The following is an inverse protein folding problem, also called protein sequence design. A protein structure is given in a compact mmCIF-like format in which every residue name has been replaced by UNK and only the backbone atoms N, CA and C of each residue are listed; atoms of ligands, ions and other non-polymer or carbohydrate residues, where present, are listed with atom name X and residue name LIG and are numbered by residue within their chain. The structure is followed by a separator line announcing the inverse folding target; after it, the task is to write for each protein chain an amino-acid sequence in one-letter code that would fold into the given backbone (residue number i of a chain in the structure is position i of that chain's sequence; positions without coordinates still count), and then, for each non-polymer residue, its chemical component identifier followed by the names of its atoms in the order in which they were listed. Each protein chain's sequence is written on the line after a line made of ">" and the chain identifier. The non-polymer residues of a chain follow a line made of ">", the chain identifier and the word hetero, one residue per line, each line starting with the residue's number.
data_IF_964464301968
#
_entry.id   IF_964464301968
#
_cell.length_a   1.000
_cell.length_b   1.000
_cell.length_c   1.000
_cell.angle_alpha   90.00
_cell.angle_beta   90.00
_cell.angle_gamma   90.00
#
_symmetry.space_group_name_H-M   'P 1'
#
loop_
_entity.id
_entity.type
_entity.pdbx_description
1 polymer ?
#
# COMPACT_ATOMS: atom_id res chain seq x y z
N UNK A 1 53.89 -20.23 55.40
CA UNK A 1 53.61 -21.58 54.75
C UNK A 1 54.12 -20.98 53.31
N UNK A 2 55.25 -21.21 52.59
CA UNK A 2 55.93 -20.80 51.44
C UNK A 2 56.08 -21.63 50.19
N UNK A 3 54.76 -20.53 49.71
CA UNK A 3 54.72 -21.31 47.45
C UNK A 3 56.18 -20.64 46.91
N UNK A 4 56.98 -21.69 46.96
CA UNK A 4 58.32 -21.79 46.60
C UNK A 4 58.00 -21.82 44.51
N UNK A 5 58.48 -20.84 43.60
CA UNK A 5 58.08 -20.96 42.28
C UNK A 5 58.45 -22.11 41.32
N UNK A 6 57.62 -22.34 40.58
CA UNK A 6 57.92 -23.92 39.68
C UNK A 6 58.86 -23.76 38.75
N UNK A 7 59.33 -24.42 38.40
CA UNK A 7 61.08 -23.96 37.25
C UNK A 7 59.91 -24.61 36.36
N UNK A 8 59.92 -23.91 35.38
CA UNK A 8 59.67 -23.90 34.04
C UNK A 8 60.45 -24.64 33.24
N UNK A 9 59.90 -26.02 33.09
CA UNK A 9 60.36 -27.03 31.76
C UNK A 9 61.07 -26.65 30.92
N UNK A 10 62.32 -26.25 30.37
CA UNK A 10 62.49 -26.53 29.20
C UNK A 10 61.51 -26.98 27.97
N UNK A 11 60.87 -27.08 26.91
CA UNK A 11 59.65 -27.49 26.36
C UNK A 11 60.71 -29.03 25.54
N UNK A 12 59.89 -29.48 24.92
CA UNK A 12 60.33 -30.75 24.28
C UNK A 12 60.79 -30.39 23.06
N UNK A 13 61.85 -30.67 22.30
CA UNK A 13 62.20 -30.96 21.40
C UNK A 13 61.70 -31.14 20.50
N UNK A 14 60.31 -32.11 20.82
CA UNK A 14 59.37 -32.42 19.50
C UNK A 14 57.94 -31.51 19.89
N UNK A 15 58.18 -30.74 20.89
CA UNK A 15 56.92 -29.66 20.47
C UNK A 15 57.67 -28.27 19.99
N UNK A 16 58.82 -28.28 20.11
CA UNK A 16 59.04 -26.86 19.59
C UNK A 16 59.07 -27.66 17.96
N UNK A 17 59.50 -28.28 17.16
CA UNK A 17 59.49 -28.76 15.96
C UNK A 17 57.89 -29.00 15.38
N UNK A 18 57.04 -29.28 16.25
CA UNK A 18 55.41 -29.28 15.99
C UNK A 18 54.93 -27.97 15.96
N UNK A 19 55.27 -26.73 16.73
CA UNK A 19 55.24 -25.25 16.53
C UNK A 19 56.01 -24.78 15.46
N UNK A 20 57.02 -24.97 14.92
CA UNK A 20 57.53 -24.63 13.75
C UNK A 20 57.09 -25.12 12.48
N UNK A 21 56.30 -26.44 12.15
CA UNK A 21 55.69 -27.09 11.44
C UNK A 21 54.43 -26.22 11.05
N UNK A 22 53.70 -26.05 12.22
CA UNK A 22 52.38 -25.14 12.30
C UNK A 22 53.01 -23.88 11.76
N UNK A 23 54.04 -22.82 12.35
CA UNK A 23 53.87 -21.82 11.64
C UNK A 23 54.32 -21.86 10.61
N UNK A 24 54.90 -22.41 10.14
CA UNK A 24 55.17 -22.81 8.56
C UNK A 24 54.46 -23.27 7.76
N UNK A 25 53.12 -24.31 8.20
CA UNK A 25 52.16 -24.42 7.54
C UNK A 25 51.06 -22.91 7.39
N UNK A 26 51.21 -22.43 8.35
CA UNK A 26 50.30 -20.88 8.53
C UNK A 26 51.29 -19.76 7.46
N UNK A 27 52.03 -19.56 7.30
CA UNK A 27 52.91 -18.88 6.46
C UNK A 27 52.91 -19.61 5.07
N UNK A 28 52.82 -20.52 4.92
CA UNK A 28 52.53 -21.11 3.57
C UNK A 28 51.26 -21.17 2.94
N UNK A 29 50.26 -20.91 3.79
CA UNK A 29 48.57 -21.28 3.39
C UNK A 29 48.26 -19.23 3.59
N UNK A 30 49.15 -18.37 4.22
CA UNK A 30 48.97 -17.24 3.69
C UNK A 30 50.00 -16.69 2.64
N UNK A 31 50.58 -17.10 2.26
CA UNK A 31 51.45 -16.65 0.94
C UNK A 31 50.43 -17.56 -0.43
N UNK A 32 50.15 -18.70 0.08
CA UNK A 32 49.07 -19.55 -1.42
C UNK A 32 47.78 -18.34 -1.04
N UNK A 33 47.39 -18.50 -0.09
CA UNK A 33 46.46 -16.80 -0.57
C UNK A 33 46.37 -15.79 -1.25
N UNK A 34 47.67 -15.27 -1.27
CA UNK A 34 48.50 -14.50 -1.22
C UNK A 34 48.71 -13.91 -2.37
N UNK A 35 49.24 -14.98 -2.50
CA UNK A 35 49.32 -15.68 -4.32
C UNK A 35 47.90 -15.48 -5.22
N UNK A 36 46.66 -16.51 -4.93
CA UNK A 36 45.66 -16.64 -5.21
C UNK A 36 45.24 -15.27 -5.61
N UNK A 37 44.74 -14.31 -4.83
CA UNK A 37 44.53 -13.10 -4.54
C UNK A 37 44.97 -11.81 -5.87
N UNK A 38 46.59 -11.84 -5.53
CA UNK A 38 47.14 -11.12 -6.73
C UNK A 38 46.95 -11.74 -8.09
N UNK A 39 46.39 -13.58 -8.50
CA UNK A 39 46.23 -13.65 -9.65
C UNK A 39 45.13 -13.52 -10.11
N UNK A 40 43.83 -13.95 -9.08
CA UNK A 40 42.78 -13.26 -9.56
C UNK A 40 42.47 -11.82 -9.66
N UNK A 41 43.29 -10.93 -8.91
CA UNK A 41 43.14 -9.81 -9.39
C UNK A 41 43.55 -8.65 -10.76
N UNK A 42 45.03 -9.22 -11.23
CA UNK A 42 45.95 -9.30 -12.34
C UNK A 42 44.75 -10.03 -13.36
N UNK A 43 44.37 -10.81 -13.46
CA UNK A 43 43.11 -11.35 -14.13
C UNK A 43 41.79 -11.15 -14.49
N UNK A 44 41.20 -10.58 -13.65
CA UNK A 44 39.85 -9.90 -13.25
C UNK A 44 39.62 -8.42 -12.92
N UNK A 45 40.73 -7.98 -12.41
CA UNK A 45 40.53 -6.58 -11.51
C UNK A 45 39.72 -5.42 -12.44
N UNK A 46 40.48 -5.65 -14.36
CA UNK A 46 40.38 -4.91 -14.77
C UNK A 46 38.43 -4.62 -15.52
N UNK A 47 38.02 -6.15 -15.12
CA UNK A 47 36.46 -6.41 -15.50
C UNK A 47 35.67 -5.89 -14.31
N UNK A 48 36.37 -6.03 -13.44
CA UNK A 48 35.70 -5.75 -12.13
C UNK A 48 35.45 -4.50 -11.68
N UNK A 49 36.50 -3.76 -11.99
CA UNK A 49 36.69 -2.28 -12.39
C UNK A 49 35.71 -1.29 -13.25
N UNK A 50 35.74 -2.28 -14.34
CA UNK A 50 34.80 -1.78 -15.54
C UNK A 50 33.20 -1.94 -15.20
N UNK A 51 32.70 -3.02 -14.39
CA UNK A 51 31.79 -3.81 -13.90
C UNK A 51 31.23 -2.91 -13.04
N UNK A 52 32.47 -2.21 -11.71
CA UNK A 52 31.66 -1.07 -11.00
C UNK A 52 31.58 0.36 -11.75
N UNK A 53 32.59 0.78 -12.42
CA UNK A 53 32.29 1.87 -12.89
C UNK A 53 30.71 1.92 -14.45
N UNK A 54 30.70 0.73 -14.92
CA UNK A 54 29.26 0.81 -15.45
C UNK A 54 28.62 0.71 -14.31
N UNK A 55 27.93 -0.31 -13.21
CA UNK A 55 27.06 0.10 -12.49
C UNK A 55 27.28 1.63 -11.69
N UNK A 56 27.97 2.07 -11.38
CA UNK A 56 27.67 3.90 -10.87
C UNK A 56 27.20 4.43 -11.83
N UNK A 57 27.42 4.54 -12.98
CA UNK A 57 26.92 4.72 -14.28
C UNK A 57 25.41 5.09 -14.41
N UNK A 58 24.96 3.22 -14.05
CA UNK A 58 23.51 2.81 -14.29
C UNK A 58 23.09 3.84 -13.10
N UNK A 59 22.92 3.51 -12.11
CA UNK A 59 23.09 4.37 -11.24
C UNK A 59 22.94 5.85 -10.97
N UNK A 60 24.08 6.36 -11.48
CA UNK A 60 24.21 8.20 -11.23
C UNK A 60 22.89 8.68 -12.69
N UNK A 61 22.43 7.23 -13.68
CA UNK A 61 21.56 7.87 -14.93
C UNK A 61 20.53 7.23 -14.12
N UNK A 62 20.22 6.32 -13.19
CA UNK A 62 18.72 6.43 -12.31
C UNK A 62 18.32 7.47 -11.53
N UNK A 63 19.50 8.17 -10.69
CA UNK A 63 18.98 8.97 -9.72
C UNK A 63 18.89 9.97 -11.13
N UNK A 64 18.87 10.47 -11.96
CA UNK A 64 19.04 11.57 -12.72
C UNK A 64 17.78 11.50 -13.20
N UNK A 65 17.28 10.39 -14.17
CA UNK A 65 15.94 10.01 -14.45
C UNK A 65 14.91 10.49 -13.06
N UNK A 66 15.25 9.66 -12.38
CA UNK A 66 13.98 9.43 -11.07
C UNK A 66 13.89 11.33 -10.59
N UNK A 67 14.96 11.95 -10.81
CA UNK A 67 14.65 13.28 -10.72
C UNK A 67 13.91 13.87 -11.26
N UNK A 68 14.30 14.33 -12.37
CA UNK A 68 13.66 14.79 -13.73
C UNK A 68 12.25 14.32 -13.44
N UNK A 69 11.99 13.10 -13.13
CA UNK A 69 10.46 12.77 -13.45
C UNK A 69 10.01 13.25 -11.81
N UNK A 70 10.60 13.49 -10.96
CA UNK A 70 10.13 14.33 -10.06
C UNK A 70 10.18 15.42 -9.58
N UNK A 71 10.57 16.62 -10.68
CA UNK A 71 10.64 17.91 -10.74
C UNK A 71 9.44 18.19 -12.02
N UNK A 72 9.25 16.94 -12.46
CA UNK A 72 7.97 16.74 -13.77
C UNK A 72 6.39 17.15 -13.00
N UNK A 73 6.33 16.10 -12.02
CA UNK A 73 5.37 15.90 -11.33
C UNK A 73 4.99 16.91 -10.50
N UNK A 74 6.26 17.67 -9.68
CA UNK A 74 5.82 18.85 -8.84
C UNK A 74 5.54 19.88 -9.85
N UNK A 75 6.34 20.14 -11.13
CA UNK A 75 5.50 21.29 -11.74
C UNK A 75 4.17 20.95 -12.60
N UNK A 76 3.44 20.04 -12.39
CA UNK A 76 2.05 19.69 -12.82
C UNK A 76 1.62 19.58 -11.64
N UNK A 77 2.10 19.61 -9.62
CA UNK A 77 1.58 19.56 -9.17
C UNK A 77 1.37 21.39 -8.99
N UNK A 78 1.65 22.35 -9.47
CA UNK A 78 2.20 23.88 -9.22
C UNK A 78 0.57 24.07 -10.12
N UNK A 79 1.14 23.81 -11.45
CA UNK A 79 -0.37 23.79 -12.24
C UNK A 79 -1.66 23.48 -11.68
N UNK A 80 -1.67 22.05 -11.07
CA UNK A 80 -2.87 21.75 -10.61
C UNK A 80 -3.71 22.71 -9.39
N UNK A 81 -2.53 23.13 -8.89
CA UNK A 81 -2.51 24.27 -7.94
C UNK A 81 -3.60 25.50 -7.98
N UNK A 82 -2.49 26.26 -9.37
CA UNK A 82 -2.82 27.32 -10.00
C UNK A 82 -4.13 26.95 -10.91
N UNK A 83 -4.57 25.96 -10.85
CA UNK A 83 -6.08 25.46 -12.01
C UNK A 83 -7.46 26.00 -10.77
N UNK A 84 -6.86 25.11 -9.65
CA UNK A 84 -7.55 25.30 -8.38
C UNK A 84 -7.91 26.50 -7.68
N UNK A 85 -6.68 26.95 -7.03
CA UNK A 85 -7.05 28.28 -7.14
C UNK A 85 -7.80 29.55 -8.45
N UNK A 86 -7.65 29.46 -9.11
CA UNK A 86 -8.21 30.46 -10.50
C UNK A 86 -9.72 29.74 -10.23
N UNK A 87 -10.47 28.28 -10.31
CA UNK A 87 -11.35 28.44 -9.84
C UNK A 87 -12.19 29.08 -8.79
N UNK A 88 -11.61 29.46 -7.57
CA UNK A 88 -11.88 29.57 -6.33
C UNK A 88 -12.20 31.00 -6.85
N UNK A 89 -11.29 31.87 -7.75
CA UNK A 89 -11.38 33.05 -8.00
C UNK A 89 -12.33 33.37 -8.74
N UNK A 90 -13.54 32.19 -9.29
CA UNK A 90 -14.16 32.33 -10.25
C UNK A 90 -13.67 32.82 -11.82
N UNK A 91 -12.31 32.37 -11.83
CA UNK A 91 -12.17 32.61 -12.86
C UNK A 91 -11.98 31.02 -13.97
N UNK A 92 -12.96 30.51 -14.45
CA UNK A 92 -12.94 29.25 -14.94
C UNK A 92 -12.39 29.06 -16.37
N UNK A 93 -12.43 30.23 -16.76
CA UNK A 93 -11.54 30.05 -18.25
C UNK A 93 -10.30 29.64 -18.12
N UNK A 94 -9.29 31.15 -17.34
CA UNK A 94 -8.12 30.40 -16.80
C UNK A 94 -7.81 28.70 -16.33
N UNK A 95 -8.81 28.12 -15.80
CA UNK A 95 -8.60 27.28 -15.35
C UNK A 95 -8.78 26.07 -16.09
N UNK A 96 -9.65 26.09 -17.21
CA UNK A 96 -10.23 25.03 -18.29
C UNK A 96 -8.37 25.42 -19.08
N UNK A 97 -7.79 26.46 -19.25
CA UNK A 97 -6.54 26.27 -19.79
C UNK A 97 -5.25 25.55 -19.25
N UNK A 98 -5.00 26.07 -17.80
CA UNK A 98 -4.28 24.95 -17.36
C UNK A 98 -4.58 23.48 -17.02
N UNK A 99 -5.99 23.43 -16.82
CA UNK A 99 -6.53 22.01 -17.11
C UNK A 99 -5.91 21.40 -17.92
N UNK A 100 -6.09 21.97 -19.31
CA UNK A 100 -5.94 21.96 -20.85
C UNK A 100 -4.63 20.96 -21.19
N UNK A 101 -3.58 21.96 -20.25
CA UNK A 101 -2.44 21.76 -20.51
C UNK A 101 -1.94 20.86 -19.79
N UNK A 102 -2.73 20.35 -18.47
CA UNK A 102 -2.31 19.02 -17.21
C UNK A 102 -2.47 17.69 -18.58
N UNK A 103 -3.48 17.84 -19.19
CA UNK A 103 -4.30 16.72 -19.94
C UNK A 103 -3.62 16.65 -20.88
N UNK A 104 -2.58 16.88 -21.38
CA UNK A 104 -1.51 16.44 -22.39
C UNK A 104 -0.12 15.62 -21.02
N UNK A 105 0.17 15.83 -20.65
CA UNK A 105 0.62 15.17 -19.52
C UNK A 105 1.07 13.95 -19.92
N UNK A 106 2.13 13.43 -19.62
CA UNK A 106 2.88 11.63 -19.88
C UNK A 106 2.60 11.03 -18.11
N UNK A 107 1.40 12.09 -17.46
CA UNK A 107 1.40 10.93 -16.28
C UNK A 107 0.22 11.35 -15.66
N UNK A 108 -0.10 10.04 -15.97
CA UNK A 108 -1.18 9.28 -15.83
C UNK A 108 -2.72 9.50 -14.18
N UNK A 109 -1.70 10.33 -13.71
CA UNK A 109 -2.47 10.45 -12.29
C UNK A 109 -3.17 12.13 -12.77
N UNK A 110 -1.94 12.87 -13.36
CA UNK A 110 -2.71 14.48 -13.23
C UNK A 110 -3.33 14.78 -14.38
N UNK A 111 -3.18 13.76 -15.81
CA UNK A 111 -4.18 13.70 -16.63
C UNK A 111 -6.10 13.34 -16.18
N UNK A 112 -5.72 11.99 -15.44
CA UNK A 112 -7.02 11.59 -14.66
C UNK A 112 -7.52 12.83 -13.55
N UNK A 113 -6.66 13.32 -12.62
CA UNK A 113 -7.32 14.70 -12.02
C UNK A 113 -7.84 15.85 -12.66
N UNK A 114 -7.07 16.48 -14.04
CA UNK A 114 -7.70 17.15 -14.59
C UNK A 114 -8.78 17.08 -15.50
N UNK A 115 -9.03 16.20 -16.13
CA UNK A 115 -10.24 15.33 -16.55
C UNK A 115 -11.45 15.04 -15.44
N UNK A 116 -11.44 15.11 -14.48
CA UNK A 116 -12.05 14.55 -13.80
C UNK A 116 -12.53 16.16 -13.12
N UNK A 117 -11.79 17.26 -12.61
CA UNK A 117 -12.15 18.44 -12.25
C UNK A 117 -13.04 19.10 -13.99
N UNK A 118 -12.41 18.92 -15.20
CA UNK A 118 -13.45 19.04 -15.73
C UNK A 118 -15.02 18.86 -15.61
N UNK A 119 -15.31 17.40 -15.85
CA UNK A 119 -16.05 16.68 -15.40
C UNK A 119 -17.02 17.10 -14.56
N UNK A 120 -16.33 17.86 -13.59
CA UNK A 120 -17.45 18.11 -12.19
C UNK A 120 -17.67 19.61 -12.44
N UNK A 121 -17.12 20.62 -13.23
CA UNK A 121 -17.16 21.77 -13.45
C UNK A 121 -18.31 21.97 -15.00
N UNK A 122 -18.40 20.45 -15.60
CA UNK A 122 -19.86 20.60 -16.99
C UNK A 122 -20.73 20.28 -16.07
N UNK A 123 -20.71 19.29 -15.06
CA UNK A 123 -21.96 19.22 -13.94
C UNK A 123 -22.74 20.59 -13.57
N UNK A 124 -21.71 20.99 -12.81
CA UNK A 124 -21.96 22.19 -12.10
C UNK A 124 -23.10 23.45 -13.16
N UNK A 125 -22.01 23.25 -14.18
CA UNK A 125 -22.95 24.25 -15.16
C UNK A 125 -23.96 23.93 -15.78
N UNK A 126 -24.25 22.97 -15.77
CA UNK A 126 -25.79 21.94 -15.86
C UNK A 126 -25.77 21.28 -17.43
N UNK A 127 -24.22 21.17 -17.94
CA UNK A 127 -23.66 20.43 -19.10
C UNK A 127 -24.12 19.10 -18.94
N UNK A 128 -24.92 18.02 -18.35
CA UNK A 128 -24.75 17.31 -17.62
C UNK A 128 -24.09 15.87 -18.75
N UNK A 129 -24.28 16.12 -20.16
CA UNK A 129 -23.76 15.38 -21.61
C UNK A 129 -22.69 15.74 -21.50
N UNK A 130 -22.08 16.60 -21.50
CA UNK A 130 -20.40 17.17 -21.18
C UNK A 130 -19.69 15.97 -20.00
N UNK A 131 -20.15 16.47 -18.59
CA UNK A 131 -19.76 15.76 -17.73
C UNK A 131 -19.89 14.28 -17.49
N UNK A 132 -21.07 13.41 -18.19
CA UNK A 132 -21.29 11.96 -18.38
C UNK A 132 -20.27 11.84 -19.41
N UNK A 133 -19.88 12.26 -19.97
CA UNK A 133 -19.17 12.17 -21.42
C UNK A 133 -17.85 11.92 -20.58
N UNK A 134 -17.00 12.72 -20.10
CA UNK A 134 -15.81 12.64 -19.49
C UNK A 134 -15.69 12.00 -18.51
N UNK A 135 -16.77 11.68 -17.54
CA UNK A 135 -16.43 10.77 -16.66
C UNK A 135 -16.30 9.33 -17.22
N UNK A 136 -17.41 8.70 -18.27
CA UNK A 136 -17.31 7.98 -18.95
C UNK A 136 -16.23 7.31 -19.58
N UNK A 137 -15.15 8.53 -19.94
CA UNK A 137 -13.91 8.56 -20.73
C UNK A 137 -12.78 7.93 -19.50
N UNK A 138 -12.77 8.59 -18.43
CA UNK A 138 -11.83 8.35 -17.62
C UNK A 138 -11.96 7.19 -16.70
N UNK A 139 -13.61 6.20 -16.52
CA UNK A 139 -14.48 5.18 -16.24
C UNK A 139 -13.14 3.95 -16.95
N UNK A 140 -12.72 4.16 -18.48
CA UNK A 140 -13.28 3.13 -19.83
C UNK A 140 -10.79 3.51 -19.84
N UNK A 141 -10.54 4.47 -19.45
CA UNK A 141 -9.48 4.92 -19.82
C UNK A 141 -8.72 3.88 -18.73
N UNK A 142 -7.96 2.46 -19.61
CA UNK A 142 -7.39 1.02 -18.67
C UNK A 142 -5.61 2.08 -18.44
N UNK A 143 -5.67 2.66 -18.52
CA UNK A 143 -4.00 3.60 -18.85
C UNK A 143 -4.01 4.50 -17.76
N UNK A 144 -5.04 4.56 -17.02
CA UNK A 144 -5.22 5.29 -15.61
C UNK A 144 -5.21 4.57 -14.22
N UNK A 145 -4.64 4.94 -12.73
CA UNK A 145 -4.97 4.06 -11.65
C UNK A 145 -6.51 3.66 -11.65
N UNK A 146 -6.85 2.96 -11.03
CA UNK A 146 -7.90 1.87 -11.01
C UNK A 146 -8.67 3.45 -9.82
N UNK A 147 -8.14 3.58 -8.90
CA UNK A 147 -8.60 4.50 -8.00
C UNK A 147 -9.06 5.77 -8.61
N UNK A 148 -8.66 6.65 -10.00
CA UNK A 148 -9.51 7.27 -10.68
C UNK A 148 -10.98 6.60 -11.75
N UNK A 149 -10.25 5.55 -11.96
CA UNK A 149 -11.30 5.19 -12.79
C UNK A 149 -12.82 4.63 -12.23
N UNK A 150 -12.26 4.27 -10.70
CA UNK A 150 -13.11 3.90 -9.76
C UNK A 150 -14.38 4.67 -9.58
N UNK A 151 -13.66 6.42 -9.13
CA UNK A 151 -13.94 7.34 -8.80
C UNK A 151 -14.86 8.16 -10.10
N UNK A 152 -14.41 8.07 -11.15
CA UNK A 152 -14.89 8.46 -12.18
C UNK A 152 -16.24 7.24 -12.37
N UNK A 153 -16.43 6.14 -12.32
CA UNK A 153 -17.28 5.22 -12.30
C UNK A 153 -18.53 5.55 -11.27
N UNK A 154 -18.08 6.03 -10.29
CA UNK A 154 -18.83 6.66 -8.89
C UNK A 154 -19.92 7.64 -9.29
N UNK A 155 -19.00 8.80 -9.78
CA UNK A 155 -19.38 9.98 -10.44
C UNK A 155 -20.36 9.97 -11.39
N UNK A 156 -20.33 9.37 -12.52
CA UNK A 156 -20.95 8.74 -13.51
C UNK A 156 -22.42 8.51 -12.77
N UNK A 157 -22.36 7.19 -12.41
CA UNK A 157 -23.63 6.54 -12.22
C UNK A 157 -24.56 7.30 -10.82
N UNK A 158 -24.00 8.08 -9.91
CA UNK A 158 -24.61 8.91 -9.52
C UNK A 158 -25.33 9.92 -9.91
N UNK A 159 -24.67 10.54 -11.15
CA UNK A 159 -25.26 11.71 -12.12
C UNK A 159 -26.55 10.88 -13.01
N UNK A 160 -26.31 9.51 -13.05
CA UNK A 160 -27.32 8.94 -14.10
C UNK A 160 -28.43 8.32 -12.96
N UNK A 161 -28.11 8.26 -12.28
CA UNK A 161 -28.76 7.50 -11.23
C UNK A 161 -30.45 7.53 -11.11
N UNK A 162 -31.19 7.81 -11.90
CA UNK A 162 -32.47 8.60 -11.62
C UNK A 162 -32.87 8.05 -12.70
N UNK A 163 -32.17 8.44 -13.86
CA UNK A 163 -32.45 7.67 -15.54
C UNK A 163 -32.05 6.04 -15.33
N UNK A 164 -31.13 5.80 -14.82
CA UNK A 164 -30.50 3.97 -14.75
C UNK A 164 -31.67 3.53 -14.22
N UNK A 165 -32.11 2.13 -14.74
CA UNK A 165 -32.84 0.84 -14.23
C UNK A 165 -32.04 0.21 -13.09
N UNK A 166 -32.57 0.14 -11.86
CA UNK A 166 -31.77 -0.40 -10.57
C UNK A 166 -31.09 -1.67 -10.40
N UNK A 167 -31.28 -2.55 -11.61
CA UNK A 167 -30.02 -3.25 -12.11
C UNK A 167 -29.97 -3.05 -12.91
N UNK A 168 -29.53 -2.11 -13.95
CA UNK A 168 -27.92 -1.73 -13.87
C UNK A 168 -26.90 -0.87 -12.77
N UNK A 169 -27.90 -0.17 -12.30
CA UNK A 169 -26.81 0.40 -11.00
C UNK A 169 -26.10 -0.41 -10.29
N UNK A 170 -27.06 -1.58 -9.91
CA UNK A 170 -26.05 -2.88 -9.10
C UNK A 170 -25.02 -3.67 -9.80
N UNK A 171 -25.80 -4.08 -11.43
CA UNK A 171 -24.45 -4.66 -12.10
C UNK A 171 -22.85 -3.72 -12.80
N UNK A 172 -23.36 -2.26 -12.38
CA UNK A 172 -22.17 -1.44 -12.81
C UNK A 172 -21.45 -1.39 -11.54
N UNK A 173 -22.00 -1.52 -10.29
CA UNK A 173 -21.41 -1.37 -9.16
C UNK A 173 -21.08 -2.57 -8.25
N UNK A 174 -21.30 -3.37 -8.67
CA UNK A 174 -21.13 -4.75 -8.44
C UNK A 174 -19.45 -5.01 -8.10
N UNK A 175 -18.54 -4.99 -9.15
CA UNK A 175 -16.85 -5.03 -8.47
C UNK A 175 -16.41 -4.35 -7.03
N UNK A 176 -17.71 -2.99 -6.38
CA UNK A 176 -16.71 -2.13 -5.78
C UNK A 176 -18.09 -2.29 -4.69
N UNK A 177 -18.95 -2.65 -4.99
CA UNK A 177 -20.17 -2.74 -3.70
C UNK A 177 -19.67 -4.21 -2.61
N UNK A 178 -18.46 -4.25 -2.53
CA UNK A 178 -18.16 -5.51 -1.70
C UNK A 178 -17.31 -4.80 -0.44
N UNK A 179 -17.43 -5.57 0.49
CA UNK A 179 -17.06 -5.29 1.79
C UNK A 179 -15.59 -5.56 1.68
N UNK A 180 -14.65 -4.54 2.24
CA UNK A 180 -12.89 -4.43 2.13
C UNK A 180 -13.08 -3.80 1.14
N UNK A 181 -13.93 -3.02 0.36
CA UNK A 181 -12.90 -2.15 -1.35
C UNK A 181 -13.31 -1.03 -0.51
N UNK A 182 -12.51 0.42 -0.92
CA UNK A 182 -12.19 1.22 -0.41
C UNK A 182 -13.73 1.93 -1.09
N UNK A 183 -14.30 1.84 -2.40
CA UNK A 183 -15.11 2.40 -2.55
C UNK A 183 -16.87 2.17 -2.10
N UNK A 184 -16.50 0.94 -0.91
CA UNK A 184 -17.69 0.04 -0.85
C UNK A 184 -18.68 0.79 -0.15
N UNK A 185 -18.31 1.71 0.60
CA UNK A 185 -19.34 2.67 1.24
C UNK A 185 -20.20 3.48 0.39
N UNK A 186 -19.78 4.75 -0.90
CA UNK A 186 -20.67 4.90 -1.91
C UNK A 186 -20.96 3.98 -2.95
N UNK A 187 -20.44 3.11 -3.61
CA UNK A 187 -20.98 1.79 -4.09
C UNK A 187 -21.71 1.04 -3.49
N UNK A 188 -22.02 0.30 -2.56
CA UNK A 188 -22.85 -0.13 -1.69
C UNK A 188 -24.31 0.36 -1.16
N UNK A 189 -23.70 2.08 -0.44
CA UNK A 189 -25.34 2.82 -0.76
C UNK A 189 -26.35 2.88 -1.42
N UNK A 190 -25.48 3.08 -2.82
CA UNK A 190 -26.08 3.06 -3.89
C UNK A 190 -26.77 2.13 -4.70
N UNK A 191 -26.34 0.60 -4.54
CA UNK A 191 -26.29 -0.52 -4.49
C UNK A 191 -27.76 -1.13 -3.88
N UNK A 192 -27.10 -0.99 -2.10
CA UNK A 192 -28.83 -1.13 -1.17
C UNK A 192 -30.26 -0.25 -2.01
N UNK A 193 -29.39 1.36 -2.48
CA UNK A 193 -31.25 2.12 -2.84
C UNK A 193 -31.78 1.22 -4.10
N UNK A 194 -30.93 0.55 -4.95
CA UNK A 194 -31.15 0.26 -6.23
C UNK A 194 -31.78 -0.75 -5.24
N UNK A 195 -31.59 -2.15 -4.36
CA UNK A 195 -32.42 -3.02 -4.18
C UNK A 195 -33.70 -2.75 -3.67
N UNK A 196 -33.78 -1.30 -2.74
CA UNK A 196 -34.93 -1.16 -2.14
C UNK A 196 -35.80 -0.32 -3.42
N UNK A 197 -35.80 0.18 -4.54
CA UNK A 197 -36.19 0.60 -5.62
C UNK A 197 -36.84 -0.69 -6.33
N UNK A 198 -36.45 -1.89 -6.04
CA UNK A 198 -36.87 -3.11 -6.79
C UNK A 198 -37.86 -4.20 -5.81
N UNK A 199 -38.30 -3.65 -4.60
CA UNK A 199 -38.59 -3.88 -3.17
C UNK A 199 -37.92 -5.38 -2.82
N UNK A 200 -36.87 -5.62 -2.78
CA UNK A 200 -35.66 -6.24 -2.10
C UNK A 200 -34.69 -5.58 -1.06
N UNK A 201 -35.76 -5.87 0.14
CA UNK A 201 -35.07 -4.98 1.11
C UNK A 201 -34.41 -5.74 2.37
N UNK A 202 -34.76 -7.20 1.19
CA UNK A 202 -33.74 -8.46 2.39
C UNK A 202 -32.83 -8.02 1.80
N UNK A 203 -32.18 -7.81 0.24
CA UNK A 203 -31.04 -7.34 0.11
C UNK A 203 -30.19 -6.41 0.58
N UNK A 204 -30.88 -5.61 0.41
CA UNK A 204 -30.57 -3.59 0.71
C UNK A 204 -30.60 -3.99 2.32
N UNK A 205 -30.83 -4.51 3.12
CA UNK A 205 -30.76 -3.97 4.51
C UNK A 205 -29.34 -4.69 4.99
N UNK A 206 -28.63 -5.64 4.89
CA UNK A 206 -27.71 -6.30 5.05
C UNK A 206 -26.47 -5.68 4.22
N UNK A 207 -27.07 -4.96 3.28
CA UNK A 207 -25.36 -4.05 2.99
C UNK A 207 -25.50 -2.73 3.63
N UNK A 208 -26.49 -2.31 4.14
CA UNK A 208 -26.51 -0.96 5.13
C UNK A 208 -25.95 -1.54 6.41
N UNK A 209 -26.51 -2.64 6.72
CA UNK A 209 -25.69 -3.30 8.46
C UNK A 209 -24.37 -2.99 7.98
N UNK A 210 -23.66 -3.69 6.92
CA UNK A 210 -22.30 -3.97 6.82
C UNK A 210 -21.74 -2.28 6.43
N UNK A 211 -22.13 -1.47 6.00
CA UNK A 211 -21.73 -0.26 5.71
C UNK A 211 -21.44 0.63 7.18
N UNK A 212 -22.65 0.35 8.11
CA UNK A 212 -22.83 0.97 9.46
C UNK A 212 -21.58 0.67 10.00
N UNK A 213 -21.14 -0.71 10.32
CA UNK A 213 -20.02 -1.37 10.68
C UNK A 213 -18.58 -1.14 10.25
N UNK A 214 -18.58 -0.07 9.09
CA UNK A 214 -17.16 -0.05 8.54
C UNK A 214 -16.29 1.12 9.29
N UNK A 215 -15.58 0.82 9.93
CA UNK A 215 -15.08 1.76 10.98
C UNK A 215 -14.19 2.80 10.30
N UNK A 216 -13.80 2.43 9.32
CA UNK A 216 -12.56 3.64 8.18
C UNK A 216 -13.67 4.24 7.54
N UNK A 217 -15.44 3.93 7.38
CA UNK A 217 -16.09 4.75 6.46
C UNK A 217 -16.64 6.10 7.86
N UNK A 218 -16.57 7.42 7.14
CA UNK A 218 -17.06 8.63 7.73
C UNK A 218 -18.33 8.49 8.75
N UNK A 219 -18.66 9.06 10.08
CA UNK A 219 -19.41 8.57 10.87
C UNK A 219 -20.61 9.15 10.96
N UNK A 220 -20.44 10.10 9.40
CA UNK A 220 -22.11 10.79 8.84
C UNK A 220 -22.76 9.36 8.15
N UNK A 221 -21.71 8.98 7.47
CA UNK A 221 -22.12 7.72 6.28
C UNK A 221 -22.61 6.39 6.92
N UNK A 222 -21.98 5.89 8.41
CA UNK A 222 -21.92 4.75 9.14
C UNK A 222 -23.29 5.06 9.97
N UNK A 223 -23.95 6.17 10.02
CA UNK A 223 -24.83 6.88 11.14
C UNK A 223 -26.16 6.91 9.89
N UNK A 224 -26.10 6.77 9.00
CA UNK A 224 -27.41 7.01 7.99
C UNK A 224 -27.60 5.53 7.47
N UNK A 225 -26.45 4.74 7.23
CA UNK A 225 -26.57 3.55 7.11
C UNK A 225 -27.15 2.49 7.96
N UNK A 226 -26.57 2.94 9.44
CA UNK A 226 -27.43 2.35 10.70
C UNK A 226 -29.09 2.50 10.73
N UNK A 227 -29.38 4.16 9.99
CA UNK A 227 -30.82 4.17 10.38
C UNK A 227 -31.45 3.58 9.27
N UNK A 228 -31.06 3.25 8.05
CA UNK A 228 -31.43 2.84 6.97
C UNK A 228 -31.50 1.05 6.92
N UNK A 229 -30.63 0.77 7.75
CA UNK A 229 -31.05 -0.63 8.23
C UNK A 229 -31.98 -1.40 9.51
N UNK A 230 -31.75 -0.17 10.28
CA UNK A 230 -32.97 -0.09 11.18
C UNK A 230 -34.49 -0.17 10.37
N UNK A 231 -34.56 0.98 9.77
CA UNK A 231 -35.57 0.76 8.62
C UNK A 231 -36.03 -0.53 8.25
N UNK A 232 -35.60 -1.35 7.60
CA UNK A 232 -35.39 -2.85 7.47
C UNK A 232 -35.61 -3.42 7.94
N UNK A 233 -35.34 -3.26 9.63
CA UNK A 233 -35.99 -4.66 9.96
C UNK A 233 -34.45 -5.11 11.09
N UNK A 234 -33.52 -4.12 10.59
CA UNK A 234 -32.01 -5.22 10.93
C UNK A 234 -31.40 -3.97 11.59
N UNK A 235 -31.43 -4.42 13.29
CA UNK A 235 -29.76 -4.02 14.26
C UNK A 235 -28.82 -4.05 13.65
N UNK A 236 -28.23 -2.89 13.33
CA UNK A 236 -26.92 -3.08 13.06
C UNK A 236 -26.14 -2.63 14.26
N UNK A 237 -26.29 -2.19 15.23
CA UNK A 237 -25.71 -1.74 16.60
C UNK A 237 -25.96 -2.84 17.26
N UNK A 238 -26.52 -3.89 17.43
CA UNK A 238 -26.41 -5.07 18.35
C UNK A 238 -25.11 -6.33 17.50
N UNK A 239 -25.52 -5.80 16.06
CA UNK A 239 -24.34 -6.79 15.93
C UNK A 239 -23.13 -6.25 16.07
N UNK A 240 -22.96 -5.04 15.84
CA UNK A 240 -21.48 -4.66 16.07
C UNK A 240 -20.98 -5.09 17.32
N UNK A 241 -21.74 -4.86 18.79
CA UNK A 241 -21.66 -5.15 20.19
C UNK A 241 -21.01 -6.66 20.34
N UNK A 242 -21.77 -7.86 19.35
CA UNK A 242 -21.52 -9.08 19.27
C UNK A 242 -20.01 -9.20 18.90
N UNK A 243 -19.54 -8.55 17.27
CA UNK A 243 -18.45 -9.16 16.65
C UNK A 243 -17.53 -8.16 16.97
N UNK A 244 -17.54 -7.23 18.30
CA UNK A 244 -16.66 -6.68 19.19
C UNK A 244 -16.31 -7.76 20.53
N UNK A 245 -17.08 -8.14 21.24
CA UNK A 245 -17.32 -9.38 22.00
C UNK A 245 -16.56 -10.40 21.83
N UNK A 246 -17.05 -10.98 20.31
CA UNK A 246 -16.15 -12.16 19.52
C UNK A 246 -14.79 -11.73 19.25
N UNK A 247 -15.20 -10.49 18.95
CA UNK A 247 -13.33 -10.36 18.77
C UNK A 247 -12.25 -10.06 20.08
N UNK A 248 -12.85 -9.75 21.23
CA UNK A 248 -11.81 -9.29 22.22
C UNK A 248 -11.90 -10.98 22.97
N UNK A 249 -12.96 -11.79 23.03
CA UNK A 249 -12.93 -13.39 22.90
C UNK A 249 -12.18 -13.92 22.66
N UNK A 250 -11.81 -13.38 21.16
CA UNK A 250 -10.67 -14.22 20.20
C UNK A 250 -9.25 -13.60 20.78
N UNK A 251 -8.72 -12.62 20.78
CA UNK A 251 -7.61 -11.48 21.24
C UNK A 251 -7.43 -12.49 22.90
N UNK A 252 -8.66 -12.72 23.55
CA UNK A 252 -8.17 -12.89 25.34
C UNK A 252 -8.02 -14.49 25.38
N UNK A 253 -7.93 -15.26 24.42
CA UNK A 253 -7.33 -16.63 24.01
C UNK A 253 -6.50 -16.39 23.39
N UNK A 254 -6.20 -16.04 22.21
CA UNK A 254 -4.70 -16.13 21.65
C UNK A 254 -3.47 -15.37 23.10
N UNK A 255 -3.94 -14.43 23.39
CA UNK A 255 -3.04 -13.91 24.60
C UNK A 255 -3.02 -15.14 25.71
N UNK A 256 -3.75 -16.20 26.17
CA UNK A 256 -3.64 -16.67 26.84
C UNK A 256 -3.01 -18.12 26.66
N UNK A 257 -2.95 -18.67 25.19
CA UNK A 257 -2.55 -19.55 24.35
C UNK A 257 -1.00 -19.18 24.61
N UNK A 258 -0.41 -17.82 24.15
CA UNK A 258 0.82 -17.37 24.32
C UNK A 258 1.80 -17.49 25.62
N UNK A 259 1.31 -16.48 26.53
CA UNK A 259 1.08 -16.96 27.66
C UNK A 259 1.32 -18.31 28.29
N UNK A 260 0.97 -19.11 27.79
CA UNK A 260 1.05 -20.62 28.20
C UNK A 260 1.91 -21.12 27.55
N UNK A 261 2.13 -20.83 26.27
CA UNK A 261 4.05 -21.47 25.90
C UNK A 261 4.91 -20.90 26.51
N UNK A 262 4.80 -19.29 26.48
CA UNK A 262 5.96 -19.12 27.35
C UNK A 262 6.63 -19.38 29.36
N UNK A 263 5.23 -19.97 29.59
CA UNK A 263 5.42 -20.41 30.81
C UNK A 263 5.93 -22.06 30.60
N UNK A 264 5.57 -22.68 29.66
CA UNK A 264 6.46 -23.92 29.05
C UNK A 264 7.74 -23.81 28.75
N UNK A 265 7.75 -23.20 28.16
CA UNK A 265 9.80 -22.88 27.54
C UNK A 265 10.30 -22.18 29.12
N UNK A 266 9.60 -21.83 30.28
CA UNK A 266 10.70 -20.73 31.49
C UNK A 266 10.73 -22.23 31.96
N UNK A 267 10.09 -23.37 31.89
CA UNK A 267 9.93 -24.50 32.77
C UNK A 267 10.67 -25.14 32.66
N UNK A 268 10.89 -25.75 31.00
CA UNK A 268 12.40 -26.48 30.62
C UNK A 268 13.69 -25.85 30.50
N UNK A 269 13.41 -24.71 30.50
CA UNK A 269 14.75 -24.07 30.78
C UNK A 269 15.46 -24.37 32.43
N UNK A 270 14.32 -24.37 33.70
CA UNK A 270 15.35 -24.62 34.74
C UNK A 270 15.40 -25.96 35.05
N UNK A 271 15.05 -26.76 34.39
CA UNK A 271 15.02 -28.25 34.66
C UNK A 271 16.43 -29.03 33.93
N UNK A 272 16.82 -27.63 33.20
CA UNK A 272 18.17 -27.97 32.32
C UNK A 272 19.70 -27.78 32.72
N UNK A 273 19.34 -26.56 33.95
CA UNK A 273 20.22 -26.64 34.74
C UNK A 273 20.50 -26.99 36.11
N UNK A 274 20.43 -28.16 36.68
CA UNK A 274 20.18 -28.82 37.79
C UNK A 274 20.59 -30.28 37.76
N UNK A 275 21.79 -30.37 36.67
CA UNK A 275 22.04 -31.87 36.88
C UNK A 275 23.39 -31.98 36.10
#
# INVERSE_FOLDING_TARGET
>A
MAFGPKKGGKPDPADKKALSDEAFMREVDDAVRAQDLESFWTRYGRWLLLLIIAALAAFAAYIWWSNDQAAQADRQGEMFIDAIDKLEAKDEAGALEVLGEIKQSDNPVYRAMAELVEGNLAMEKGDSKAGLAIYKKVADDTSLPDAFRNLALIRQTVAEYDSLKPQDVIARLKPLAQPGNPWFGSAGEMTAIAYMKMGKEDLAGPIFAQIAKQKSLPESLRTRATQMAGSLGIDAVQLDEKDDEASQANEARDGAADAGAAAQENAETTEGEAN
#
